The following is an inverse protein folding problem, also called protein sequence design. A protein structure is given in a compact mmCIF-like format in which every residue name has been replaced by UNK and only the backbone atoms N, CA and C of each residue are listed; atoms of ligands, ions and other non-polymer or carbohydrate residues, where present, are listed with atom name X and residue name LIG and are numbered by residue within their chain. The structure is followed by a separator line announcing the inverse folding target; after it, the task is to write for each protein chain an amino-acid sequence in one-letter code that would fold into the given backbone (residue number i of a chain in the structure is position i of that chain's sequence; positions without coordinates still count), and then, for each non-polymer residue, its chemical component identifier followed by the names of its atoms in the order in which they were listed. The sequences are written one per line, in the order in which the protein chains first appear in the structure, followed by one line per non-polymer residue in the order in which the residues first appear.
data_IF_575927992786
#
_entry.id   IF_575927992786
#
_cell.length_a   1.000
_cell.length_b   1.000
_cell.length_c   1.000
_cell.angle_alpha   90.00
_cell.angle_beta   90.00
_cell.angle_gamma   90.00
#
_symmetry.space_group_name_H-M   'P 1'
#
loop_
_entity.id
_entity.type
_entity.pdbx_description
1 polymer ?
#
# COMPACT_ATOMS: atom_id res chain seq x y z
N UNK A 1 -2.05 14.53 -4.43
CA UNK A 1 -3.33 13.57 -3.61
C UNK A 1 -3.04 13.55 -2.08
N UNK A 2 -3.71 14.49 -1.30
CA UNK A 2 -3.40 14.60 -0.20
C UNK A 2 -3.65 13.83 0.66
N UNK A 3 -4.80 13.12 0.54
CA UNK A 3 -5.75 12.15 1.49
C UNK A 3 -4.33 10.65 1.27
N UNK A 4 -4.29 10.12 -0.18
CA UNK A 4 -3.26 9.34 -0.35
C UNK A 4 -1.56 9.47 0.59
N UNK A 5 -1.50 11.10 0.30
CA UNK A 5 -0.13 11.36 0.83
C UNK A 5 0.16 11.24 2.84
N UNK A 6 -1.04 11.62 3.44
CA UNK A 6 -1.52 11.28 4.35
C UNK A 6 -1.72 10.05 4.92
N UNK A 7 -2.18 9.24 4.64
CA UNK A 7 -2.42 7.85 4.77
C UNK A 7 -0.99 7.04 4.85
N UNK A 8 -0.05 7.44 3.65
CA UNK A 8 1.04 6.95 3.49
C UNK A 8 1.59 7.09 4.62
N UNK A 9 1.53 8.41 5.36
CA UNK A 9 2.83 8.48 6.45
C UNK A 9 2.26 8.06 7.91
N UNK A 10 1.02 7.65 7.76
CA UNK A 10 0.36 6.95 9.14
C UNK A 10 1.50 5.63 9.21
N UNK A 11 1.95 5.30 8.24
CA UNK A 11 3.33 4.05 8.76
C UNK A 11 4.62 4.79 8.82
N UNK A 12 5.20 6.30 8.44
CA UNK A 12 6.36 6.40 8.47
C UNK A 12 6.46 8.03 9.56
N UNK A 13 5.66 7.98 9.58
CA UNK A 13 5.52 9.55 11.26
C UNK A 13 4.48 9.19 12.29
N UNK A 14 4.99 8.86 13.43
CA UNK A 14 6.85 8.84 13.76
C UNK A 14 6.96 7.01 13.59
N UNK A 15 7.95 7.01 12.66
CA UNK A 15 8.53 5.97 11.85
C UNK A 15 9.01 4.61 12.99
N UNK A 16 8.76 5.13 14.21
CA UNK A 16 9.52 3.92 15.44
C UNK A 16 8.56 3.31 16.44
N UNK A 17 6.98 3.91 16.13
CA UNK A 17 5.61 3.19 17.08
C UNK A 17 5.35 2.05 16.18
N UNK A 18 4.79 1.38 16.85
CA UNK A 18 3.87 -0.08 16.73
C UNK A 18 3.23 0.49 15.53
N UNK A 19 2.91 0.13 14.34
CA UNK A 19 2.27 -0.25 13.60
C UNK A 19 0.79 -0.91 13.16
N UNK A 20 -0.14 -0.08 14.16
CA UNK A 20 -1.84 -1.39 13.88
C UNK A 20 -1.89 -1.56 12.54
N UNK A 21 -2.81 -2.77 12.92
CA UNK A 21 -3.56 -3.21 11.91
C UNK A 21 -4.54 -2.34 10.96
N UNK A 22 -5.33 -1.98 11.43
CA UNK A 22 -5.95 -0.91 10.41
C UNK A 22 -5.14 0.09 9.86
N UNK A 23 -4.86 0.75 10.05
CA UNK A 23 -3.36 1.51 9.25
C UNK A 23 -3.23 1.22 8.32
N UNK A 24 -2.08 -0.12 9.19
CA UNK A 24 -1.72 -0.65 7.63
C UNK A 24 -2.48 -1.14 6.91
N UNK A 25 -3.50 -1.56 7.06
CA UNK A 25 -4.89 -2.03 5.97
C UNK A 25 -4.71 -0.61 5.09
N UNK A 26 -5.45 0.61 5.33
CA UNK A 26 -5.06 2.00 4.78
C UNK A 26 -4.02 1.79 4.12
N UNK A 27 -2.87 1.96 4.96
CA UNK A 27 -1.35 2.13 3.89
C UNK A 27 -1.47 0.96 2.54
N UNK A 28 -1.54 -0.02 2.67
CA UNK A 28 -1.41 -0.76 1.34
C UNK A 28 -2.73 -0.60 0.73
N UNK A 29 -3.85 -0.23 1.12
CA UNK A 29 -4.83 0.48 0.01
C UNK A 29 -4.51 1.70 -0.60
N UNK A 30 -3.77 2.67 -0.08
CA UNK A 30 -3.07 3.55 -0.66
C UNK A 30 -1.89 3.25 -1.68
N UNK A 31 -0.80 2.37 -0.98
CA UNK A 31 -0.27 1.87 -1.83
C UNK A 31 -0.56 1.55 -3.43
N UNK A 32 -1.63 0.88 -2.99
CA UNK A 32 -2.39 -0.09 -5.02
C UNK A 32 -2.80 1.20 -5.28
N UNK A 33 -3.21 2.04 -4.57
CA UNK A 33 -3.83 3.43 -5.66
C UNK A 33 -2.70 4.23 -6.44
N UNK A 34 -1.90 4.68 -5.64
CA UNK A 34 -0.25 4.64 -6.49
C UNK A 34 0.26 4.21 -7.43
N UNK A 35 -0.15 2.53 -7.01
CA UNK A 35 0.61 2.19 -8.63
C UNK A 35 -0.55 2.07 -9.53
N UNK A 36 -1.71 2.07 -9.35
CA UNK A 36 -2.38 2.14 -10.04
C UNK A 36 -2.28 3.58 -11.10
N UNK A 37 -2.26 4.42 -10.13
CA UNK A 37 -2.26 5.62 -11.23
C UNK A 37 -0.99 5.69 -11.91
N UNK A 38 -0.17 4.97 -11.41
CA UNK A 38 1.29 4.94 -12.12
C UNK A 38 0.94 3.81 -14.29
N UNK A 39 -0.51 3.25 -13.82
CA UNK A 39 -0.76 1.71 -14.81
C UNK A 39 -0.68 0.68 -14.63
N UNK A 40 0.08 0.74 -13.54
CA UNK A 40 0.43 -0.86 -13.20
C UNK A 40 -0.59 -0.94 -12.35
N UNK A 41 -1.69 -1.87 -12.88
CA UNK A 41 -2.93 -1.84 -12.04
C UNK A 41 -2.69 -3.52 -11.14
N UNK A 42 -3.31 -3.55 -10.19
CA UNK A 42 -3.60 -4.80 -9.42
C UNK A 42 -4.40 -5.42 -10.05
N UNK A 43 -5.30 -6.44 -9.01
CA UNK A 43 -6.91 -7.11 -9.08
C UNK A 43 -7.58 -6.65 -9.26
N UNK A 44 -8.50 -6.80 -9.97
CA UNK A 44 -9.84 -5.99 -10.63
C UNK A 44 -10.89 -7.39 -10.39
N UNK A 45 -12.02 -6.52 -9.49
CA UNK A 45 -13.31 -7.48 -8.74
C UNK A 45 -13.73 -6.37 -8.37
N UNK A 46 -15.21 -6.72 -7.44
CA UNK A 46 -15.96 -5.80 -6.71
C UNK A 46 -16.19 -5.07 -5.87
N UNK A 47 -14.88 -5.44 -5.61
CA UNK A 47 -14.10 -4.66 -4.46
C UNK A 47 -13.24 -3.36 -4.69
N UNK A 48 -12.84 -3.54 -6.07
CA UNK A 48 -12.20 -2.75 -6.57
C UNK A 48 -12.83 -1.67 -7.83
N UNK A 49 -13.62 -1.91 -8.05
CA UNK A 49 -14.41 -1.37 -9.11
C UNK A 49 -14.32 0.15 -9.12
N UNK A 50 -14.93 0.57 -7.96
CA UNK A 50 -14.96 2.24 -7.93
C UNK A 50 -13.62 2.96 -8.02
N UNK A 51 -12.47 2.15 -6.89
CA UNK A 51 -11.06 2.54 -7.32
C UNK A 51 -10.61 2.74 -8.91
N UNK A 52 -10.74 1.78 -9.45
CA UNK A 52 -10.61 1.79 -11.13
C UNK A 52 -11.23 2.57 -11.33
N UNK A 53 -12.78 2.93 -11.50
CA UNK A 53 -13.40 3.76 -11.85
C UNK A 53 -12.86 5.64 -11.57
N UNK A 54 -12.69 5.23 -10.17
CA UNK A 54 -11.65 6.86 -9.85
C UNK A 54 -10.12 7.23 -10.66
N UNK A 55 -9.70 6.24 -10.35
CA UNK A 55 -8.25 6.12 -11.05
C UNK A 55 -7.99 6.23 -12.61
N UNK A 56 -9.32 6.11 -13.35
CA UNK A 56 -9.52 6.13 -14.74
C UNK A 56 -9.74 7.22 -15.37
N UNK A 57 -10.15 8.17 -14.35
CA UNK A 57 -11.21 9.37 -14.31
C UNK A 57 -10.15 10.44 -14.27
N UNK A 58 -8.87 10.27 -13.44
CA UNK A 58 -8.21 11.38 -13.33
C UNK A 58 -6.89 11.53 -14.13
N UNK A 59 -6.39 12.55 -14.53
CA UNK A 59 -5.41 12.76 -15.14
C UNK A 59 -3.87 13.44 -14.18
N UNK A 60 -4.07 12.39 -13.50
CA UNK A 60 -2.93 13.10 -12.48
C UNK A 60 -2.13 11.67 -12.37
N UNK A 61 -0.60 12.00 -12.15
CA UNK A 61 0.48 11.28 -12.26
C UNK A 61 0.80 11.33 -10.96
N UNK A 62 1.53 10.36 -10.29
CA UNK A 62 1.77 10.62 -8.77
C UNK A 62 3.34 11.33 -9.30
N UNK A 63 3.90 11.50 -8.49
CA UNK A 63 5.09 12.77 -8.46
C UNK A 63 6.13 11.56 -7.77
N UNK A 64 7.62 11.55 -8.29
CA UNK A 64 8.98 10.82 -7.25
C UNK A 64 8.85 10.17 -6.16
N UNK A 65 8.26 11.42 -5.02
CA UNK A 65 8.34 11.62 -3.81
C UNK A 65 7.11 10.60 -3.42
N UNK A 66 6.24 10.94 -3.77
CA UNK A 66 4.75 10.53 -3.51
C UNK A 66 4.91 8.95 -4.11
N UNK A 67 5.51 8.06 -4.65
CA UNK A 67 6.08 7.30 -5.17
C UNK A 67 7.30 6.65 -4.60
N UNK A 68 8.11 7.01 -3.75
CA UNK A 68 9.28 6.74 -2.93
C UNK A 68 8.58 6.52 -1.61
N UNK A 69 7.49 7.45 -0.93
CA UNK A 69 6.64 7.55 -0.03
C UNK A 69 6.00 6.04 0.17
N UNK A 70 5.60 5.96 -1.01
CA UNK A 70 4.24 4.37 -0.85
C UNK A 70 5.35 3.17 -1.04
N UNK A 71 6.71 3.18 -1.65
CA UNK A 71 7.75 1.62 -1.31
C UNK A 71 7.83 1.87 0.34
N UNK A 72 8.69 3.08 0.72
CA UNK A 72 8.84 2.96 2.30
C UNK A 72 7.63 2.67 3.10
N UNK A 73 6.08 3.02 2.85
CA UNK A 73 5.37 2.58 3.79
C UNK A 73 5.18 1.41 3.70
N UNK A 74 5.01 0.89 2.36
CA UNK A 74 4.86 -0.91 2.42
C UNK A 74 6.03 -1.73 3.32
N UNK A 75 7.32 -1.06 2.62
CA UNK A 75 8.58 -1.42 3.99
C UNK A 75 8.31 -1.54 5.28
N UNK A 76 7.99 -0.33 5.49
CA UNK A 76 7.23 -0.75 7.27
C UNK A 76 6.17 -1.62 7.76
N UNK A 77 5.08 -1.99 6.43
CA UNK A 77 4.11 -2.58 6.89
C UNK A 77 4.76 -3.97 6.90
N UNK A 78 5.51 -4.68 5.78
CA UNK A 78 6.21 -6.10 5.87
C UNK A 78 7.58 -6.02 6.56
N UNK A 79 7.60 -4.86 7.85
CA UNK A 79 8.89 -4.84 8.50
C UNK A 79 8.20 -5.49 10.20
N UNK A 80 9.32 -5.72 11.09
CA UNK A 80 9.13 -6.65 12.59
C UNK A 80 7.86 -5.83 13.36
N UNK A 81 7.66 -4.59 13.27
CA UNK A 81 6.76 -3.55 13.73
C UNK A 81 5.63 -3.20 13.29
N UNK A 82 4.76 -3.98 13.38
CA UNK A 82 3.70 -3.98 12.18
C UNK A 82 2.68 -5.45 12.84
N UNK A 83 1.31 -5.07 13.29
CA UNK A 83 0.33 -5.75 14.34
C UNK A 83 -0.17 -6.31 12.83
N UNK A 84 -0.52 -6.06 11.62
CA UNK A 84 -0.80 -6.75 10.31
C UNK A 84 -0.02 -7.89 9.92
N UNK A 85 1.47 -7.46 9.89
CA UNK A 85 2.30 -8.32 9.71
C UNK A 85 2.69 -9.79 10.54
N UNK A 86 2.33 -9.51 11.70
CA UNK A 86 2.41 -10.23 13.32
C UNK A 86 1.15 -11.09 12.49
N UNK A 87 -0.12 -10.62 12.36
CA UNK A 87 -1.12 -11.71 12.19
C UNK A 87 -1.18 -12.29 10.97
N UNK A 88 -0.53 -11.87 9.98
CA UNK A 88 -0.66 -12.92 8.85
C UNK A 88 0.57 -13.89 9.35
N UNK A 89 1.64 -13.67 9.75
CA UNK A 89 2.55 -14.52 10.13
C UNK A 89 2.36 -15.74 10.81
N UNK A 90 1.16 -15.61 11.39
CA UNK A 90 0.74 -16.37 12.82
C UNK A 90 -0.41 -17.32 12.32
N UNK A 91 -0.76 -17.24 10.79
CA UNK A 91 -1.55 -17.44 10.07
C UNK A 91 -1.29 -18.46 9.10
N UNK A 92 -1.69 -19.82 8.37
CA UNK A 92 -1.60 -20.37 7.47
C UNK A 92 -1.15 -19.72 5.65
N UNK A 93 -0.94 -18.58 5.78
CA UNK A 93 -1.48 -17.98 4.57
C UNK A 93 -0.73 -16.76 4.71
N UNK A 94 0.45 -16.60 5.92
CA UNK A 94 1.17 -15.39 5.86
C UNK A 94 2.54 -15.17 4.68
N UNK A 95 3.16 -16.37 4.18
CA UNK A 95 3.84 -16.27 3.17
C UNK A 95 3.22 -15.50 1.87
N UNK A 96 2.12 -16.50 1.38
CA UNK A 96 1.12 -15.99 0.42
C UNK A 96 0.94 -14.44 0.61
N UNK A 97 0.21 -13.61 1.75
CA UNK A 97 0.51 -12.88 1.85
C UNK A 97 1.65 -11.51 1.42
N UNK A 98 2.88 -11.96 2.47
CA UNK A 98 4.00 -11.64 1.73
C UNK A 98 4.16 -11.32 0.12
N UNK A 99 3.82 -11.97 -0.18
CA UNK A 99 4.35 -12.31 -1.68
C UNK A 99 3.32 -11.65 -2.21
N UNK A 100 2.14 -11.22 -2.21
CA UNK A 100 1.29 -10.45 -2.52
C UNK A 100 1.42 -9.33 -2.45
N UNK A 101 1.97 -8.53 -1.00
CA UNK A 101 2.45 -7.34 -0.73
C UNK A 101 4.16 -7.14 -1.73
N UNK A 102 4.65 -7.87 -1.87
CA UNK A 102 5.99 -8.00 -2.31
C UNK A 102 5.57 -7.64 -3.60
N UNK A 103 4.62 -8.15 -4.65
CA UNK A 103 3.93 -7.83 -5.63
C UNK A 103 3.27 -6.75 -5.60
N UNK A 104 2.77 -6.20 -5.01
CA UNK A 104 2.24 -4.66 -4.77
C UNK A 104 3.93 -3.57 -4.75
N UNK A 105 4.48 -3.84 -3.74
CA UNK A 105 5.45 -3.32 -4.29
C UNK A 105 6.79 -3.40 -5.62
N UNK A 106 6.60 -4.01 -6.23
CA UNK A 106 7.32 -4.18 -7.76
C UNK A 106 6.25 -3.24 -8.44
N UNK A 107 5.05 -3.21 -8.53
CA UNK A 107 4.28 -2.80 -9.25
C UNK A 107 4.52 -0.86 -8.68
N UNK A 108 4.89 -0.55 -7.67
CA UNK A 108 5.59 0.59 -7.21
C UNK A 108 6.94 1.04 -8.22
N UNK A 109 7.92 -0.30 -8.45
CA UNK A 109 9.08 0.09 -8.77
C UNK A 109 9.78 -0.40 -10.15
N UNK A 110 8.61 -0.79 -10.79
CA UNK A 110 9.01 -0.82 -12.50
C UNK A 110 8.16 0.29 -13.17
#
# INVERSE_FOLDING_TARGET
LPYVASTLAKATTPSTEYLEAPDACEVLAACDVVARLRGQIGQKDAYTEEVDAWVTSQAVHPDPQLIASAVAALDRVLGENSELAELWDESDEGQAWRLSVQALRQRLTT
#
